data_IF_655337395826
#
_entry.id   IF_655337395826
#
_cell.length_a   1.000
_cell.length_b   1.000
_cell.length_c   1.000
_cell.angle_alpha   90.00
_cell.angle_beta   90.00
_cell.angle_gamma   90.00
#
_symmetry.space_group_name_H-M   'P 1'
#
loop_
_entity.id
_entity.type
_entity.pdbx_description
1 polymer ?
#
# COMPACT_ATOMS: atom_id res chain seq x y z
N UNK A 1 -21.90 -8.58 -17.16
CA UNK A 1 -20.62 -8.28 -16.51
C UNK A 1 -20.17 -7.20 -17.31
N UNK A 2 -19.93 -5.50 -16.37
CA UNK A 2 -19.58 -4.44 -16.98
C UNK A 2 -18.06 -4.64 -17.76
N UNK A 3 -18.39 -4.57 -19.56
CA UNK A 3 -17.65 -4.10 -20.33
C UNK A 3 -16.05 -3.22 -20.24
N UNK A 4 -15.78 -2.92 -18.92
CA UNK A 4 -15.26 -1.45 -19.34
C UNK A 4 -13.62 -1.80 -18.00
N UNK A 5 -12.76 -1.72 -18.87
CA UNK A 5 -11.27 -1.58 -17.70
C UNK A 5 -11.43 -0.35 -17.15
N UNK A 6 -10.94 -0.81 -15.98
CA UNK A 6 -10.44 -0.67 -14.55
C UNK A 6 -9.50 0.92 -14.91
N UNK A 7 -9.64 1.76 -14.41
CA UNK A 7 -8.81 3.15 -14.19
C UNK A 7 -8.28 3.00 -13.25
N UNK A 8 -6.98 3.37 -13.46
CA UNK A 8 -5.46 3.28 -12.16
C UNK A 8 -5.02 4.64 -12.20
N UNK A 9 -5.77 5.45 -10.95
CA UNK A 9 -5.00 7.08 -10.74
C UNK A 9 -3.60 6.12 -10.47
N UNK A 10 -2.43 6.76 -11.29
CA UNK A 10 -1.16 6.99 -10.91
C UNK A 10 -0.10 8.02 -10.36
N UNK A 11 0.42 8.14 -9.29
CA UNK A 11 0.24 9.94 -8.59
C UNK A 11 1.95 10.03 -9.28
N UNK A 12 2.46 10.58 -10.15
CA UNK A 12 4.03 10.73 -10.36
C UNK A 12 5.09 10.67 -8.93
N UNK A 13 4.31 10.95 -7.70
CA UNK A 13 5.28 10.95 -6.47
C UNK A 13 6.25 12.33 -6.72
N UNK A 14 7.64 12.41 -6.34
CA UNK A 14 8.55 13.21 -6.61
C UNK A 14 8.88 13.31 -7.64
N UNK A 15 8.42 14.87 -8.41
CA UNK A 15 8.95 15.37 -9.84
C UNK A 15 10.55 15.01 -9.32
N UNK A 16 11.53 15.51 -8.68
CA UNK A 16 12.77 15.76 -8.33
C UNK A 16 13.56 14.09 -8.57
N UNK A 17 12.46 12.93 -7.87
CA UNK A 17 13.00 11.92 -7.92
C UNK A 17 12.80 10.58 -8.43
N UNK A 18 12.85 9.58 -8.68
CA UNK A 18 12.41 8.66 -9.40
C UNK A 18 10.86 8.12 -10.01
N UNK A 19 10.33 8.69 -9.28
CA UNK A 19 8.69 8.21 -9.65
C UNK A 19 8.14 8.47 -11.21
N UNK A 20 9.10 9.83 -12.37
CA UNK A 20 8.79 9.78 -13.43
C UNK A 20 9.46 8.74 -14.24
N UNK A 21 10.29 8.79 -13.95
CA UNK A 21 11.60 7.53 -15.02
C UNK A 21 10.44 6.37 -14.66
N UNK A 22 10.13 5.69 -13.51
CA UNK A 22 9.46 4.34 -13.62
C UNK A 22 8.23 4.65 -14.29
N UNK A 23 7.74 5.46 -13.93
CA UNK A 23 5.91 5.61 -15.11
C UNK A 23 6.51 5.33 -15.97
N UNK A 24 7.12 6.34 -16.86
CA UNK A 24 7.53 6.21 -18.62
C UNK A 24 7.73 4.99 -18.67
N UNK A 25 8.86 4.54 -18.04
CA UNK A 25 9.00 2.89 -18.60
C UNK A 25 8.64 1.71 -18.39
N UNK A 26 7.53 2.09 -17.31
CA UNK A 26 6.43 1.09 -16.96
C UNK A 26 5.46 1.02 -18.01
N UNK A 27 5.02 2.35 -18.50
CA UNK A 27 4.05 2.46 -19.71
C UNK A 27 4.10 2.05 -20.66
N UNK A 28 5.80 2.41 -21.36
CA UNK A 28 5.83 1.63 -22.60
C UNK A 28 6.30 -0.28 -22.68
N UNK A 29 5.94 -0.08 -21.24
CA UNK A 29 5.80 -1.62 -21.29
C UNK A 29 4.53 -2.48 -20.76
N UNK A 30 3.59 -1.73 -20.63
CA UNK A 30 2.47 -1.42 -20.35
C UNK A 30 1.70 -3.26 -21.15
N UNK A 31 1.19 -3.70 -19.95
CA UNK A 31 0.18 -5.31 -20.00
C UNK A 31 -0.59 -5.45 -19.31
N UNK A 32 -0.94 -4.80 -18.66
CA UNK A 32 -2.13 -4.99 -18.00
C UNK A 32 -3.51 -4.16 -18.42
N UNK A 33 -4.56 -5.52 -18.03
CA UNK A 33 -5.96 -4.93 -18.63
C UNK A 33 -6.48 -3.51 -17.83
N UNK A 34 -5.74 -2.77 -17.67
CA UNK A 34 -6.41 -1.10 -17.17
C UNK A 34 -6.08 0.14 -17.67
N UNK A 35 -6.73 1.13 -17.75
CA UNK A 35 -6.54 2.64 -18.07
C UNK A 35 -5.37 3.06 -16.98
N UNK A 36 -4.36 3.08 -17.49
CA UNK A 36 -3.24 4.34 -16.48
C UNK A 36 -3.95 5.59 -16.50
N UNK A 37 -4.19 6.52 -15.66
CA UNK A 37 -4.23 7.95 -15.36
C UNK A 37 -3.17 8.31 -14.75
N UNK A 38 -1.70 8.48 -15.43
CA UNK A 38 -1.18 9.62 -14.88
C UNK A 38 -1.29 10.62 -13.73
N UNK A 39 -1.00 11.38 -12.98
CA UNK A 39 -1.28 12.81 -12.36
C UNK A 39 -0.11 13.03 -11.85
N UNK A 40 0.65 14.02 -12.73
CA UNK A 40 1.75 14.66 -12.41
C UNK A 40 1.53 15.97 -13.46
N UNK A 41 3.08 16.38 -13.95
CA UNK A 41 3.69 17.68 -14.37
C UNK A 41 4.08 16.90 -15.54
N UNK A 42 3.24 17.62 -16.96
CA UNK A 42 3.50 17.05 -18.17
C UNK A 42 5.30 17.42 -18.64
N UNK A 43 5.99 18.50 -18.19
CA UNK A 43 7.54 19.11 -18.79
C UNK A 43 7.99 18.20 -17.52
N UNK A 44 7.91 17.84 -16.48
CA UNK A 44 8.82 16.80 -15.91
C UNK A 44 8.63 15.22 -16.47
N UNK A 45 7.25 14.98 -16.88
CA UNK A 45 6.85 13.61 -17.68
C UNK A 45 8.18 13.60 -18.67
N UNK A 46 7.96 14.73 -19.94
CA UNK A 46 8.98 15.26 -20.91
C UNK A 46 10.33 14.96 -20.27
N UNK A 47 11.21 15.11 -19.83
CA UNK A 47 12.31 14.78 -19.63
C UNK A 47 12.58 13.74 -19.04
N UNK A 48 11.85 12.89 -17.96
CA UNK A 48 11.91 11.46 -18.14
C UNK A 48 11.88 10.95 -19.33
N UNK A 49 10.99 11.27 -20.14
CA UNK A 49 11.00 10.02 -21.69
C UNK A 49 11.90 10.24 -22.16
N UNK A 50 12.75 11.61 -22.19
CA UNK A 50 14.32 12.03 -22.47
C UNK A 50 15.51 11.44 -21.73
N UNK A 51 15.39 11.43 -21.03
CA UNK A 51 16.19 10.69 -19.90
C UNK A 51 16.05 8.59 -20.06
N UNK A 52 14.92 8.52 -20.46
CA UNK A 52 14.50 6.86 -20.68
C UNK A 52 14.61 6.71 -21.98
N UNK A 53 14.96 7.33 -23.14
CA UNK A 53 14.42 7.10 -24.22
C UNK A 53 13.26 6.41 -24.38
N UNK A 54 12.10 6.71 -24.01
CA UNK A 54 11.02 6.10 -23.92
C UNK A 54 9.96 7.30 -25.22
N UNK A 55 8.53 6.95 -25.28
CA UNK A 55 8.13 7.68 -26.13
C UNK A 55 6.35 7.48 -25.52
N UNK A 56 6.27 8.38 -24.67
CA UNK A 56 4.56 7.87 -24.28
C UNK A 56 3.56 8.44 -25.12
N UNK A 57 2.64 8.19 -25.69
CA UNK A 57 1.34 8.52 -26.69
C UNK A 57 -0.08 8.90 -26.01
N UNK A 58 0.66 10.24 -25.04
CA UNK A 58 -0.24 10.66 -24.13
C UNK A 58 -1.45 11.23 -24.80
N UNK A 59 -2.77 10.99 -23.81
CA UNK A 59 -4.06 11.64 -24.34
C UNK A 59 -4.46 12.50 -22.71
N UNK A 60 -5.14 13.49 -22.90
CA UNK A 60 -5.14 14.48 -21.91
C UNK A 60 -6.56 13.90 -21.36
N UNK A 61 -6.33 13.68 -20.02
CA UNK A 61 -7.74 13.20 -19.37
C UNK A 61 -8.75 14.38 -19.18
N UNK A 62 -10.14 14.26 -19.77
CA UNK A 62 -10.99 15.27 -19.68
C UNK A 62 -12.56 14.43 -18.73
N UNK A 63 -12.33 14.34 -17.69
CA UNK A 63 -12.96 13.42 -17.17
C UNK A 63 -13.57 12.29 -17.30
N UNK A 64 -13.99 11.90 -18.74
CA UNK A 64 -14.66 10.83 -19.49
C UNK A 64 -13.17 9.82 -20.08
N UNK A 65 -13.32 8.88 -19.41
CA UNK A 65 -11.92 7.94 -20.59
C UNK A 65 -13.12 7.22 -21.42
N UNK A 66 -13.10 6.99 -22.09
CA UNK A 66 -13.89 6.14 -23.15
C UNK A 66 -13.12 5.23 -24.31
N UNK A 67 -12.34 5.20 -24.20
CA UNK A 67 -11.40 4.34 -24.93
C UNK A 67 -9.91 3.98 -23.84
N UNK A 68 -9.62 2.48 -24.73
CA UNK A 68 -7.85 2.56 -23.93
C UNK A 68 -7.03 3.63 -24.26
N UNK A 69 -5.79 3.37 -23.67
CA UNK A 69 -4.86 4.63 -23.70
C UNK A 69 -4.45 4.70 -22.24
N UNK A 70 -2.92 5.97 -22.76
CA UNK A 70 -2.05 6.29 -21.63
C UNK A 70 -2.82 7.67 -21.08
N UNK A 71 -3.41 7.75 -20.11
CA UNK A 71 -3.69 9.41 -19.95
C UNK A 71 -2.70 10.41 -18.94
N UNK A 72 -2.64 11.22 -18.86
CA UNK A 72 -2.03 12.76 -18.24
C UNK A 72 -3.45 13.52 -17.85
N UNK A 73 -3.19 13.98 -16.39
CA UNK A 73 -3.79 14.88 -15.61
C UNK A 73 -2.87 15.87 -15.39
N UNK A 74 -2.68 16.67 -16.40
CA UNK A 74 -1.19 17.68 -15.82
C UNK A 74 -1.59 18.90 -15.38
N UNK A 75 -1.35 18.19 -13.99
CA UNK A 75 -1.61 19.29 -12.97
C UNK A 75 -0.65 20.87 -13.29
N UNK A 76 -0.02 21.28 -14.11
CA UNK A 76 1.03 22.26 -14.26
C UNK A 76 1.42 23.01 -12.86
N UNK A 77 2.04 22.19 -11.83
CA UNK A 77 2.34 23.17 -11.13
C UNK A 77 4.04 22.51 -10.87
N UNK A 78 4.80 22.61 -11.84
CA UNK A 78 6.53 22.17 -11.81
C UNK A 78 6.69 23.88 -12.37
N UNK A 79 7.47 24.88 -11.65
CA UNK A 79 8.50 25.55 -12.51
C UNK A 79 9.86 24.97 -12.67
N UNK A 80 9.54 24.50 -14.25
CA UNK A 80 10.66 23.26 -14.76
C UNK A 80 11.91 24.67 -14.79
N UNK A 81 12.13 25.84 -15.13
CA UNK A 81 13.17 26.81 -14.69
C UNK A 81 13.84 26.49 -13.30
N UNK A 82 13.38 26.50 -12.52
CA UNK A 82 14.08 26.14 -11.13
C UNK A 82 13.95 24.79 -11.05
N UNK A 83 13.19 23.98 -11.28
CA UNK A 83 13.24 22.59 -11.04
C UNK A 83 15.30 22.14 -11.81
N UNK A 84 15.25 21.13 -10.63
CA UNK A 84 16.32 20.35 -10.49
C UNK A 84 16.40 18.75 -10.50
N UNK A 85 16.83 17.58 -11.17
CA UNK A 85 16.70 16.72 -10.40
C UNK A 85 17.41 15.65 -9.97
N UNK A 86 17.23 15.32 -8.93
CA UNK A 86 17.85 14.47 -7.76
C UNK A 86 17.98 15.53 -6.64
N UNK A 87 17.57 16.92 -7.15
CA UNK A 87 17.68 17.79 -5.57
C UNK A 87 16.53 18.13 -5.05
N UNK A 88 16.42 18.10 -3.24
CA UNK A 88 15.35 17.72 -2.85
C UNK A 88 14.36 19.78 -2.81
N UNK A 89 13.14 19.48 -3.11
CA UNK A 89 12.39 21.24 -3.25
C UNK A 89 11.39 21.07 -2.52
N UNK A 90 11.09 22.64 -2.09
CA UNK A 90 9.64 22.92 -1.35
C UNK A 90 8.79 22.79 -2.51
N UNK A 91 8.93 22.94 -4.08
CA UNK A 91 8.07 22.82 -4.99
C UNK A 91 7.65 20.96 -5.34
N UNK A 92 8.74 20.37 -5.13
CA UNK A 92 8.40 19.07 -5.67
C UNK A 92 7.32 18.13 -4.38
N UNK A 93 8.26 19.05 -3.37
CA UNK A 93 7.10 18.31 -1.86
C UNK A 93 5.75 18.82 -2.20
N UNK A 94 4.94 20.17 -2.74
CA UNK A 94 4.28 20.62 -2.46
C UNK A 94 3.46 19.93 -4.22
N UNK A 95 3.76 19.96 -4.74
CA UNK A 95 3.45 19.32 -6.04
C UNK A 95 2.90 17.40 -5.68
N UNK A 96 3.94 16.88 -5.27
CA UNK A 96 4.01 15.34 -4.52
C UNK A 96 2.29 15.23 -3.80
N UNK A 97 2.24 16.14 -3.33
CA UNK A 97 1.21 16.32 -1.85
C UNK A 97 -0.25 16.30 -3.03
N UNK A 98 -0.06 17.62 -4.24
CA UNK A 98 -1.50 18.34 -5.05
C UNK A 98 -1.18 16.80 -5.56
N UNK A 99 -0.38 15.73 -6.11
CA UNK A 99 -0.94 14.63 -6.85
C UNK A 99 -2.04 13.77 -6.29
N UNK A 100 -1.19 13.35 -5.39
CA UNK A 100 -2.30 12.31 -3.78
C UNK A 100 -3.40 12.97 -3.70
N UNK A 101 -3.34 14.29 -3.45
CA UNK A 101 -4.82 15.15 -3.60
C UNK A 101 -5.76 14.65 -4.38
N UNK A 102 -5.38 15.00 -5.56
CA UNK A 102 -6.11 14.96 -6.71
C UNK A 102 -6.47 13.74 -6.75
N UNK A 103 -6.03 12.63 -6.66
CA UNK A 103 -5.55 11.21 -6.73
C UNK A 103 -7.02 10.50 -5.73
N UNK A 104 -6.71 10.95 -4.67
CA UNK A 104 -7.84 10.50 -3.49
C UNK A 104 -9.10 11.24 -4.21
N UNK A 105 -8.97 12.58 -4.57
CA UNK A 105 -10.72 13.09 -5.00
C UNK A 105 -11.25 12.37 -6.12
N UNK A 106 -10.67 12.28 -7.40
CA UNK A 106 -11.15 11.01 -8.19
C UNK A 106 -11.51 9.99 -7.62
N UNK A 107 -11.06 9.24 -6.52
CA UNK A 107 -11.20 7.92 -6.52
C UNK A 107 -12.29 7.97 -5.49
N UNK A 108 -12.36 9.16 -4.52
CA UNK A 108 -13.73 8.90 -3.49
C UNK A 108 -15.22 10.02 -4.55
N UNK A 109 -14.68 10.24 -5.58
CA UNK A 109 -15.77 10.47 -6.88
C UNK A 109 -16.07 9.63 -7.70
N UNK A 110 -15.95 8.15 -7.63
CA UNK A 110 -15.81 6.70 -8.48
C UNK A 110 -15.18 7.40 -9.72
N UNK A 111 -14.59 8.00 -9.86
CA UNK A 111 -13.99 8.74 -11.34
C UNK A 111 -12.48 7.45 -11.81
N UNK A 112 -11.97 6.99 -10.52
CA UNK A 112 -10.93 5.84 -10.63
C UNK A 112 -11.15 4.72 -10.00
N UNK A 113 -11.00 3.27 -10.53
CA UNK A 113 -11.03 1.99 -9.13
C UNK A 113 -9.69 1.99 -8.56
N UNK A 114 -8.71 2.88 -8.67
CA UNK A 114 -7.71 2.54 -7.59
C UNK A 114 -6.48 3.78 -7.66
N UNK A 115 -6.05 3.76 -6.99
CA UNK A 115 -4.90 4.49 -7.11
C UNK A 115 -3.55 3.81 -6.74
N UNK A 116 -2.48 4.11 -7.54
CA UNK A 116 -0.79 3.71 -7.50
C UNK A 116 -0.06 4.91 -7.27
N UNK A 117 0.93 4.80 -6.48
CA UNK A 117 1.70 6.03 -6.14
C UNK A 117 2.98 5.72 -6.20
N UNK A 118 3.83 6.46 -6.82
CA UNK A 118 5.29 6.56 -7.23
C UNK A 118 6.13 7.24 -5.60
N UNK A 119 7.50 7.02 -5.38
CA UNK A 119 7.83 7.40 -4.09
C UNK A 119 7.73 9.07 -3.60
N UNK A 120 7.60 9.44 -2.66
CA UNK A 120 7.60 10.75 -2.18
C UNK A 120 9.40 11.12 -1.23
N UNK A 121 9.37 12.32 -1.14
CA UNK A 121 10.42 12.53 -0.13
C UNK A 121 9.55 13.08 0.73
N UNK A 122 9.95 13.06 1.98
CA UNK A 122 9.33 13.30 3.62
C UNK A 122 9.92 14.20 3.43
N UNK A 123 11.37 14.74 3.09
CA UNK A 123 12.07 15.61 3.40
C UNK A 123 11.40 16.95 2.74
N UNK A 124 11.04 17.25 1.36
CA UNK A 124 10.43 17.63 0.52
C UNK A 124 9.11 18.14 0.83
N UNK A 125 8.30 17.09 1.21
CA UNK A 125 6.97 17.90 2.10
C UNK A 125 6.99 18.05 3.18
N UNK A 126 7.90 18.19 4.10
CA UNK A 126 8.45 19.12 5.19
C UNK A 126 8.75 20.30 4.95
N UNK A 127 9.15 21.18 3.95
CA UNK A 127 10.19 21.66 3.10
C UNK A 127 8.47 22.50 3.03
N UNK A 128 7.74 21.84 2.37
CA UNK A 128 6.73 22.59 1.46
C UNK A 128 5.73 22.75 2.68
N UNK A 129 5.93 22.53 3.57
CA UNK A 129 5.10 22.44 5.07
C UNK A 129 4.08 21.91 4.89
N UNK A 130 3.84 20.69 3.85
CA UNK A 130 3.01 19.41 4.45
C UNK A 130 2.40 18.72 5.54
N UNK A 131 1.70 18.98 6.00
CA UNK A 131 1.23 18.80 7.85
C UNK A 131 0.89 16.94 8.03
N UNK A 132 1.79 16.35 7.26
CA UNK A 132 1.90 15.07 7.06
C UNK A 132 3.07 14.34 6.62
N UNK A 133 3.19 13.29 7.20
CA UNK A 133 4.83 12.57 7.03
C UNK A 133 4.85 11.50 5.87
N UNK A 134 3.51 11.38 5.41
CA UNK A 134 3.97 10.53 4.19
C UNK A 134 2.29 10.23 3.58
N UNK A 135 2.83 8.99 2.64
CA UNK A 135 1.37 8.65 2.07
C UNK A 135 0.21 8.09 2.98
N UNK A 136 0.62 7.03 3.85
CA UNK A 136 -0.46 6.75 4.31
C UNK A 136 -1.18 7.56 5.63
N UNK A 137 -0.61 8.13 5.65
CA UNK A 137 -1.24 9.56 6.80
C UNK A 137 -1.98 10.64 6.03
N UNK A 138 -2.07 10.93 5.18
CA UNK A 138 -2.43 11.33 4.09
C UNK A 138 -3.34 10.66 3.23
N UNK A 139 -3.66 9.96 3.06
CA UNK A 139 -4.53 9.24 2.49
C UNK A 139 -5.78 8.80 4.18
N UNK A 140 -5.03 8.35 4.71
CA UNK A 140 -6.27 8.04 6.05
C UNK A 140 -6.97 9.51 6.16
N UNK A 141 -6.07 10.59 6.09
CA UNK A 141 -6.50 11.91 6.70
C UNK A 141 -8.19 12.23 5.74
N UNK A 142 -7.39 12.55 4.49
CA UNK A 142 -7.85 12.48 3.29
C UNK A 142 -9.57 11.89 2.76
N UNK A 143 -9.58 10.84 3.35
CA UNK A 143 -10.54 9.98 2.80
C UNK A 143 -11.22 9.70 4.18
N UNK A 144 -11.22 10.34 5.41
CA UNK A 144 -11.33 10.09 6.70
C UNK A 144 -12.07 8.67 6.66
N UNK A 145 -10.75 7.91 7.22
CA UNK A 145 -10.48 6.22 7.29
C UNK A 145 -10.55 6.70 8.29
N UNK A 146 -10.98 5.91 9.80
CA UNK A 146 -10.99 4.85 10.81
C UNK A 146 -9.71 4.38 11.33
N UNK A 147 -8.96 3.52 10.17
CA UNK A 147 -7.83 2.78 10.18
C UNK A 147 -7.16 2.62 8.80
N UNK A 148 -5.94 1.93 8.67
CA UNK A 148 -5.16 1.85 7.28
C UNK A 148 -4.56 0.23 8.11
N UNK A 149 -4.92 -0.50 7.19
CA UNK A 149 -4.10 -1.69 7.07
C UNK A 149 -2.68 -1.45 5.98
N UNK A 150 -1.62 -2.59 6.23
CA UNK A 150 -0.42 -2.58 5.67
C UNK A 150 -0.51 -3.96 4.98
N UNK A 151 -0.27 -4.38 4.41
CA UNK A 151 -0.08 -5.19 3.60
C UNK A 151 0.81 -5.19 2.75
N UNK A 152 1.95 -6.30 2.84
CA UNK A 152 3.16 -6.80 1.48
C UNK A 152 2.63 -8.15 1.09
N UNK A 153 2.51 -7.39 -0.69
CA UNK A 153 2.74 -8.91 -1.45
C UNK A 153 3.36 -8.74 -2.04
N UNK A 154 4.02 -10.24 -1.87
CA UNK A 154 5.23 -10.64 -2.93
C UNK A 154 4.37 -12.02 -3.50
N UNK A 155 4.31 -12.04 -4.68
CA UNK A 155 3.81 -13.59 -5.48
C UNK A 155 2.44 -13.42 -4.67
N UNK A 156 2.47 -14.68 -4.02
CA UNK A 156 1.12 -15.60 -3.62
C UNK A 156 1.17 -15.22 -1.96
N UNK A 157 2.45 -14.70 -1.66
CA UNK A 157 2.14 -14.55 -0.30
C UNK A 157 2.15 -12.72 0.25
N UNK A 158 1.21 -13.16 0.82
CA UNK A 158 0.84 -11.87 1.77
C UNK A 158 0.59 -11.75 3.20
N UNK A 159 1.32 -10.42 3.70
CA UNK A 159 1.84 -10.48 4.82
C UNK A 159 1.49 -9.21 5.43
N UNK A 160 -0.08 -9.35 6.80
CA UNK A 160 -0.36 -8.27 7.26
C UNK A 160 0.26 -8.07 8.58
N UNK A 161 0.35 -6.64 9.03
CA UNK A 161 1.45 -6.15 10.31
C UNK A 161 0.19 -5.56 10.81
N UNK A 162 0.39 -6.22 12.43
CA UNK A 162 -0.64 -5.73 13.35
C UNK A 162 0.13 -4.84 13.60
N UNK A 163 1.24 -4.27 14.19
CA UNK A 163 1.71 -3.43 14.87
C UNK A 163 2.75 -2.92 13.67
N UNK A 164 3.81 -1.76 13.53
CA UNK A 164 4.44 -1.32 12.50
C UNK A 164 5.49 -0.31 13.37
N UNK A 165 5.77 0.98 13.39
CA UNK A 165 7.15 1.56 13.16
C UNK A 165 7.21 1.69 15.14
N UNK A 166 7.30 0.75 15.42
CA UNK A 166 7.20 0.84 17.18
C UNK A 166 8.17 0.21 17.69
N UNK A 167 8.63 0.55 18.82
CA UNK A 167 10.36 -0.39 19.69
C UNK A 167 9.31 -1.59 19.66
N UNK A 168 10.33 -2.39 19.76
CA UNK A 168 9.99 -3.69 20.04
C UNK A 168 9.03 -4.39 20.88
N UNK A 169 9.51 -3.42 22.29
CA UNK A 169 9.09 -3.97 23.50
C UNK A 169 7.52 -3.31 23.67
N UNK A 170 7.03 -1.74 22.76
CA UNK A 170 6.24 -1.85 22.88
C UNK A 170 5.12 -2.39 21.81
N UNK A 171 5.64 -3.01 20.47
CA UNK A 171 5.33 -3.94 19.69
C UNK A 171 4.60 -5.17 20.35
N UNK A 172 5.23 -5.56 20.94
CA UNK A 172 4.68 -6.95 22.30
C UNK A 172 4.05 -6.59 23.08
N UNK A 173 3.91 -5.37 23.99
CA UNK A 173 2.70 -4.60 24.46
C UNK A 173 0.96 -4.75 23.80
N UNK A 174 1.54 -4.04 22.57
CA UNK A 174 0.32 -4.21 21.93
C UNK A 174 -0.57 -5.31 21.06
N UNK A 175 0.04 -6.49 21.34
CA UNK A 175 -0.50 -7.65 21.35
C UNK A 175 -1.29 -7.82 22.50
N UNK A 176 -2.93 -7.49 22.27
CA UNK A 176 -3.78 -7.99 22.79
C UNK A 176 -5.12 -8.50 22.21
N UNK A 177 -5.42 -9.41 23.01
CA UNK A 177 -6.68 -9.73 22.14
C UNK A 177 -7.79 -9.14 21.87
N UNK A 178 -8.11 -8.27 21.83
CA UNK A 178 -9.14 -7.29 21.20
C UNK A 178 -8.56 -6.55 20.14
N UNK A 179 -7.08 -6.79 20.21
CA UNK A 179 -6.47 -5.89 18.94
C UNK A 179 -6.64 -6.67 17.92
N UNK A 180 -6.24 -7.87 18.26
CA UNK A 180 -5.48 -9.07 17.47
C UNK A 180 -6.80 -9.44 16.50
N UNK A 181 -8.11 -9.55 17.77
CA UNK A 181 -9.87 -10.02 16.98
C UNK A 181 -9.97 -8.69 16.12
N UNK A 182 -9.87 -7.97 16.49
CA UNK A 182 -10.38 -6.54 15.21
C UNK A 182 -9.54 -6.45 14.12
N UNK A 183 -8.51 -6.63 14.43
CA UNK A 183 -6.84 -6.51 12.73
C UNK A 183 -7.46 -7.72 12.27
N UNK A 184 -7.89 -9.04 12.54
CA UNK A 184 -8.12 -10.19 12.01
C UNK A 184 -9.55 -9.86 10.92
N UNK A 185 -10.29 -9.08 11.77
CA UNK A 185 -11.75 -8.83 10.95
C UNK A 185 -11.82 -7.86 10.25
N UNK A 186 -10.48 -6.82 10.60
CA UNK A 186 -10.73 -5.65 9.41
C UNK A 186 -9.91 -6.35 7.72
N UNK A 187 -9.08 -7.41 8.08
CA UNK A 187 -8.04 -8.45 7.31
C UNK A 187 -9.19 -9.39 6.43
N UNK A 188 -10.02 -10.14 6.97
CA UNK A 188 -11.09 -10.59 6.79
C UNK A 188 -11.96 -10.06 5.52
N UNK A 189 -12.29 -8.67 5.87
CA UNK A 189 -13.28 -7.47 5.36
C UNK A 189 -12.22 -7.36 3.70
N UNK A 190 -11.56 -6.80 3.89
CA UNK A 190 -10.03 -6.26 3.06
C UNK A 190 -9.92 -7.57 1.80
N UNK A 191 -9.67 -8.59 2.47
CA UNK A 191 -9.16 -9.92 1.39
C UNK A 191 -10.68 -10.04 0.82
N UNK A 192 -11.81 -10.25 1.35
CA UNK A 192 -13.08 -10.54 0.52
C UNK A 192 -13.05 -8.87 -0.24
N UNK A 193 -13.01 -7.97 -0.10
CA UNK A 193 -12.91 -6.63 -0.96
C UNK A 193 -12.36 -6.91 -2.58
N UNK A 194 -11.35 -7.74 -1.96
CA UNK A 194 -10.42 -8.08 -3.23
C UNK A 194 -10.54 -8.94 -3.83
N UNK A 195 -11.72 -10.07 -3.67
CA UNK A 195 -11.90 -11.02 -4.47
C UNK A 195 -11.42 -12.63 -3.53
N UNK A 196 -10.50 -12.69 -2.43
CA UNK A 196 -10.40 -13.51 -1.67
C UNK A 196 -11.29 -13.89 -0.71
N UNK A 197 -12.37 -14.57 -1.16
CA UNK A 197 -13.23 -15.11 -0.56
C UNK A 197 -13.29 -15.78 1.00
N UNK A 198 -13.34 -15.94 1.58
CA UNK A 198 -12.70 -16.80 2.92
C UNK A 198 -11.68 -17.75 3.13
N UNK A 199 -10.54 -16.37 2.68
CA UNK A 199 -9.62 -16.33 2.67
C UNK A 199 -8.89 -17.44 4.23
N UNK A 200 -7.80 -18.28 3.71
CA UNK A 200 -7.20 -18.80 4.84
C UNK A 200 -5.90 -17.81 4.91
N UNK A 201 -6.51 -17.18 6.12
CA UNK A 201 -5.23 -16.41 7.45
C UNK A 201 -4.30 -17.78 8.54
N UNK A 202 -3.35 -17.24 8.16
CA UNK A 202 -2.23 -17.84 9.40
C UNK A 202 -2.14 -16.61 10.54
N UNK A 203 -1.69 -17.04 11.61
CA UNK A 203 -1.36 -16.13 12.57
C UNK A 203 -0.17 -16.59 12.95
N UNK A 204 0.64 -15.43 13.25
CA UNK A 204 2.59 -16.04 13.50
C UNK A 204 2.31 -16.06 15.10
N UNK A 205 3.09 -16.55 15.57
CA UNK A 205 3.44 -17.14 16.82
C UNK A 205 4.41 -15.46 17.34
N UNK A 206 4.06 -15.03 18.43
CA UNK A 206 4.56 -14.09 19.35
C UNK A 206 6.39 -14.56 19.61
N UNK A 207 6.24 -15.40 20.47
CA UNK A 207 7.00 -16.07 20.98
C UNK A 207 7.75 -16.98 19.63
N UNK A 208 9.16 -17.25 19.88
CA UNK A 208 9.55 -18.84 19.38
C UNK A 208 9.01 -19.80 19.89
N UNK A 209 8.63 -20.84 18.69
CA UNK A 209 8.05 -22.02 18.95
C UNK A 209 6.66 -21.86 19.41
N UNK A 210 6.13 -21.22 19.58
CA UNK A 210 4.45 -20.16 20.03
C UNK A 210 4.61 -20.52 21.57
N UNK A 211 5.42 -19.85 22.13
CA UNK A 211 5.46 -19.98 23.55
C UNK A 211 5.49 -21.20 24.30
N UNK A 212 5.66 -22.33 23.44
CA UNK A 212 6.02 -24.03 24.11
C UNK A 212 5.39 -24.30 25.63
N UNK A 213 4.13 -24.08 24.94
CA UNK A 213 2.86 -24.42 26.12
C UNK A 213 2.80 -23.02 27.52
N UNK A 214 3.43 -22.06 27.31
CA UNK A 214 3.85 -20.94 28.54
C UNK A 214 5.32 -21.14 28.15
N UNK A 215 6.18 -21.98 28.38
CA UNK A 215 7.67 -22.35 29.11
C UNK A 215 8.14 -20.45 28.32
N UNK A 216 7.74 -20.13 27.29
CA UNK A 216 8.37 -19.12 26.24
C UNK A 216 7.61 -17.55 26.06
N UNK A 217 7.26 -17.72 26.92
CA UNK A 217 5.60 -16.92 26.95
C UNK A 217 4.34 -16.89 26.89
N UNK A 218 3.23 -16.70 27.41
CA UNK A 218 1.70 -16.50 27.74
C UNK A 218 1.22 -16.06 26.32
N UNK A 219 1.89 -14.96 26.06
CA UNK A 219 1.07 -14.38 25.18
C UNK A 219 0.17 -14.72 24.03
N UNK A 220 0.85 -16.22 23.89
CA UNK A 220 -0.23 -17.01 22.62
C UNK A 220 -1.55 -17.42 23.37
N UNK A 221 -1.30 -18.04 24.80
CA UNK A 221 -2.21 -18.49 25.27
C UNK A 221 -3.66 -17.11 25.42
N UNK A 222 -2.85 -16.31 26.30
CA UNK A 222 -4.01 -15.30 27.46
C UNK A 222 -4.07 -14.63 25.93
N UNK A 223 -3.81 -14.18 25.17
CA UNK A 223 -3.87 -13.07 23.82
C UNK A 223 -4.45 -13.19 22.65
N UNK A 224 -3.41 -14.08 21.94
CA UNK A 224 -3.66 -14.31 20.60
C UNK A 224 -4.45 -16.01 20.32
N UNK A 225 -4.51 -16.63 20.83
CA UNK A 225 -5.57 -18.03 20.49
C UNK A 225 -6.77 -17.82 21.26
N UNK A 226 -7.23 -16.67 22.11
CA UNK A 226 -8.65 -16.51 22.36
C UNK A 226 -9.36 -15.34 21.22
N UNK A 227 -8.42 -14.62 20.85
CA UNK A 227 -8.40 -14.06 19.80
C UNK A 227 -9.02 -14.88 18.06
N UNK A 228 -8.19 -15.58 17.81
CA UNK A 228 -8.38 -16.49 16.65
C UNK A 228 -9.64 -17.27 17.16
N UNK A 229 -10.02 -18.08 18.58
CA UNK A 229 -11.08 -18.45 18.89
C UNK A 229 -12.28 -17.81 18.32
N UNK A 230 -12.36 -16.69 18.83
CA UNK A 230 -13.16 -15.60 18.75
C UNK A 230 -13.39 -15.46 16.98
N UNK A 231 -12.66 -15.11 16.39
CA UNK A 231 -12.53 -15.24 15.05
C UNK A 231 -13.36 -16.22 14.41
N UNK A 232 -13.14 -16.75 14.73
CA UNK A 232 -13.79 -18.32 14.13
C UNK A 232 -14.95 -18.38 14.10
N UNK A 233 -15.34 -18.37 15.65
CA UNK A 233 -16.80 -18.22 15.71
C UNK A 233 -17.67 -17.46 14.56
N UNK A 234 -16.82 -16.19 14.47
CA UNK A 234 -17.42 -14.76 13.30
C UNK A 234 -17.54 -15.53 11.88
N UNK A 235 -17.22 -17.02 11.59
CA UNK A 235 -16.99 -16.77 9.94
C UNK A 235 -15.46 -17.18 9.46
N UNK A 236 -14.75 -16.26 10.53
CA UNK A 236 -13.19 -16.06 9.68
C UNK A 236 -12.16 -17.41 9.46
N UNK A 237 -11.75 -17.48 8.33
CA UNK A 237 -11.18 -18.80 8.01
C UNK A 237 -9.60 -18.38 8.57
N UNK A 238 -9.66 -18.43 10.42
CA UNK A 238 -8.31 -18.14 10.01
C UNK A 238 -7.78 -19.27 11.21
N UNK A 239 -6.25 -19.47 11.28
CA UNK A 239 -5.35 -20.72 12.17
C UNK A 239 -4.39 -20.04 12.69
N UNK A 240 -3.59 -20.82 13.48
CA UNK A 240 -2.52 -20.83 14.28
C UNK A 240 -2.53 -21.02 15.85
N UNK A 241 -1.55 -20.22 16.75
CA UNK A 241 -0.55 -20.17 16.11
C UNK A 241 0.33 -20.59 15.44
N UNK A 242 1.63 -20.32 14.83
CA UNK A 242 2.06 -21.15 13.58
C UNK A 242 3.99 -20.17 14.15
N UNK A 243 4.88 -21.31 14.35
CA UNK A 243 6.09 -20.45 14.40
C UNK A 243 6.83 -19.52 13.48
N UNK A 244 7.24 -18.31 13.83
CA UNK A 244 7.43 -17.83 12.67
C UNK A 244 8.41 -17.78 11.19
N UNK A 245 9.37 -18.90 12.08
CA UNK A 245 10.57 -19.17 11.25
C UNK A 245 10.18 -20.26 9.73
N UNK A 246 8.62 -20.93 10.09
CA UNK A 246 7.82 -22.08 9.59
C UNK A 246 6.67 -21.29 9.00
N UNK A 247 5.45 -20.55 9.18
CA UNK A 247 4.62 -20.16 8.71
C UNK A 247 4.78 -19.22 7.31
N UNK A 248 5.58 -18.71 6.99
CA UNK A 248 6.41 -17.63 5.97
C UNK A 248 6.11 -18.60 5.26
N UNK A 249 6.97 -19.59 5.10
CA UNK A 249 7.13 -20.38 3.74
C UNK A 249 6.39 -21.21 3.64
N UNK A 250 5.06 -21.80 4.36
CA UNK A 250 3.92 -22.55 3.93
C UNK A 250 2.99 -21.80 3.43
N UNK A 251 3.27 -20.24 3.94
CA UNK A 251 2.51 -19.42 3.02
C UNK A 251 2.56 -18.93 1.33
N UNK A 252 4.24 -18.75 1.44
CA UNK A 252 4.69 -19.06 -0.03
C UNK A 252 4.48 -19.83 -0.99
N UNK A 253 4.01 -21.48 -0.22
CA UNK A 253 4.16 -22.90 -0.73
C UNK A 253 2.20 -21.95 -1.14
N UNK A 254 1.98 -21.69 -0.70
CA UNK A 254 -0.54 -21.75 -0.89
C UNK A 254 -0.61 -21.64 -0.18
N UNK A 255 -0.43 -22.58 0.74
CA UNK A 255 -1.29 -23.23 1.70
C UNK A 255 -1.99 -22.07 2.80
N UNK A 256 -1.86 -21.29 2.86
CA UNK A 256 -2.21 -20.03 3.30
C UNK A 256 -2.87 -18.72 2.49
N UNK A 257 -3.45 -18.02 2.11
CA UNK A 257 -3.72 -16.78 1.35
C UNK A 257 -3.39 -15.81 2.36
N UNK A 258 -3.05 -15.15 3.01
CA UNK A 258 -2.34 -13.95 4.11
C UNK A 258 -1.86 -14.78 5.45
N UNK A 259 -0.92 -13.78 5.87
CA UNK A 259 0.00 -13.88 7.15
C UNK A 259 -0.63 -12.84 7.93
N UNK A 260 -0.76 -12.80 9.07
CA UNK A 260 -0.59 -11.82 10.19
C UNK A 260 0.68 -12.23 11.07
N UNK A 261 1.38 -10.65 11.11
CA UNK A 261 2.45 -11.29 11.55
C UNK A 261 2.63 -9.74 12.93
N UNK A 262 2.75 -9.94 13.82
CA UNK A 262 2.71 -9.35 15.22
C UNK A 262 3.49 -8.01 15.21
N UNK A 263 4.47 -7.89 14.57
CA UNK A 263 5.44 -7.24 14.64
C UNK A 263 6.24 -7.10 12.86
N UNK A 264 6.42 -5.76 12.94
CA UNK A 264 7.34 -4.70 11.32
C UNK A 264 8.58 -6.12 11.25
N UNK A 265 9.57 -6.26 11.94
CA UNK A 265 10.89 -7.24 11.53
C UNK A 265 10.18 -8.67 11.25
N UNK A 266 9.19 -9.08 12.27
CA UNK A 266 8.58 -10.88 12.18
C UNK A 266 8.21 -10.82 10.74
N UNK A 267 7.82 -9.75 9.99
CA UNK A 267 6.88 -10.10 8.48
C UNK A 267 7.82 -9.97 7.29
N UNK A 268 9.03 -8.43 8.11
CA UNK A 268 9.90 -7.88 6.72
C UNK A 268 10.40 -8.75 6.10
N UNK A 269 11.22 -9.45 7.19
CA UNK A 269 12.67 -10.35 6.85
C UNK A 269 11.95 -11.71 5.65
N UNK A 270 10.90 -11.74 6.10
CA UNK A 270 9.80 -13.00 4.99
C UNK A 270 9.74 -12.44 4.03
N UNK A 271 9.68 -11.27 3.67
CA UNK A 271 8.79 -10.85 2.50
C UNK A 271 10.19 -10.05 1.72
#
# INVERSE_FOLDING_TARGET
>A
MNSKLPIIAVTMGDPSGIGPEIIVQTLQNWKFKAIPLVIGDRKVLNQAEEMTKTSIGWQEFSELVSRPGFYLLDCKNVDISSFRWGEISSQSGRSSFEYIQTAIQLALKGQVDAVVTAPISKEALHLASVPFIGHTEIFKELTKSSSALTMFQLDQLRVFFLTRHLSLLEAIKEVKKEKVYQFLLEMDQYLNSIGLFSARIAVAALNPHGGENGLLGQEEIREIIPAINESRKHGINVEGVYPADSIFWFARQGRYDAVLSLYHDQGHIAT
#
